data_IF_262563855239
#
_entry.id   IF_262563855239
#
_cell.length_a   1.000
_cell.length_b   1.000
_cell.length_c   1.000
_cell.angle_alpha   90.00
_cell.angle_beta   90.00
_cell.angle_gamma   90.00
#
_symmetry.space_group_name_H-M   'P 1'
#
loop_
_entity.id
_entity.type
_entity.pdbx_description
1 polymer ?
#
# COMPACT_ATOMS: atom_id res chain seq x y z
N UNK A 1 10.81 -11.56 -1.10
CA UNK A 1 9.84 -12.45 -1.14
C UNK A 1 9.99 -12.58 0.24
N UNK A 2 8.86 -13.42 0.65
CA UNK A 2 8.39 -13.42 1.84
C UNK A 2 9.48 -14.14 3.25
N UNK A 3 10.46 -14.70 2.50
CA UNK A 3 11.42 -14.99 3.89
C UNK A 3 12.50 -13.97 4.00
N UNK A 4 12.36 -13.13 3.18
CA UNK A 4 13.25 -11.76 3.64
C UNK A 4 12.72 -10.72 4.58
N UNK A 5 11.10 -11.23 5.00
CA UNK A 5 10.02 -10.01 5.80
C UNK A 5 10.92 -10.50 7.52
N UNK A 6 10.60 -9.16 7.97
CA UNK A 6 11.27 -9.64 9.49
C UNK A 6 10.15 -10.93 10.12
N UNK A 7 10.58 -10.91 11.11
CA UNK A 7 10.27 -12.07 11.90
C UNK A 7 8.54 -12.10 12.27
N UNK A 8 8.37 -11.22 12.58
CA UNK A 8 7.14 -10.42 13.41
C UNK A 8 6.21 -10.00 11.91
N UNK A 9 6.34 -10.11 10.86
CA UNK A 9 5.74 -9.96 9.56
C UNK A 9 4.53 -11.13 9.26
N UNK A 10 3.49 -11.21 9.33
CA UNK A 10 2.32 -11.99 9.13
C UNK A 10 2.75 -13.04 8.06
N UNK A 11 2.23 -14.33 8.30
CA UNK A 11 2.42 -15.30 7.28
C UNK A 11 1.42 -16.12 7.13
N UNK A 12 1.01 -16.66 5.69
CA UNK A 12 0.17 -17.73 5.90
C UNK A 12 0.52 -18.41 4.64
N UNK A 13 1.27 -19.54 4.51
CA UNK A 13 1.74 -19.95 3.71
C UNK A 13 0.58 -20.94 2.76
N UNK A 14 0.25 -20.88 1.26
CA UNK A 14 -0.43 -21.66 0.61
C UNK A 14 -0.25 -22.78 0.16
N UNK A 15 -1.30 -23.68 -0.48
CA UNK A 15 -0.34 -24.58 -1.28
C UNK A 15 -0.25 -24.36 -2.07
N UNK A 16 -0.07 -23.32 -3.06
CA UNK A 16 1.19 -23.42 -4.21
C UNK A 16 2.15 -22.94 -3.94
N UNK A 17 2.71 -23.53 -2.83
CA UNK A 17 4.28 -23.21 -2.33
C UNK A 17 4.24 -21.59 -1.56
N UNK A 18 3.45 -20.90 -2.28
CA UNK A 18 3.65 -19.49 -1.60
C UNK A 18 3.32 -19.00 -0.44
N UNK A 19 3.52 -17.38 0.15
CA UNK A 19 3.24 -17.16 1.36
C UNK A 19 2.49 -15.84 1.24
N UNK A 20 1.35 -16.13 1.53
CA UNK A 20 0.12 -14.53 1.80
C UNK A 20 1.11 -14.11 2.68
N UNK A 21 0.60 -12.62 2.80
CA UNK A 21 1.46 -11.38 4.01
C UNK A 21 0.69 -10.76 3.79
N UNK A 22 0.47 -9.59 5.05
CA UNK A 22 -0.28 -8.57 5.26
C UNK A 22 -0.11 -7.03 4.83
N UNK A 23 -0.46 -6.95 3.55
CA UNK A 23 0.02 -5.52 2.62
C UNK A 23 -0.54 -4.25 4.06
N UNK A 24 -1.09 -4.68 4.80
CA UNK A 24 -1.84 -3.34 5.98
C UNK A 24 -0.17 -3.19 6.68
N UNK A 25 0.36 -3.96 7.33
CA UNK A 25 1.78 -4.72 7.79
C UNK A 25 3.00 -3.73 7.40
N UNK A 26 2.74 -4.13 5.33
CA UNK A 26 3.79 -4.03 4.92
C UNK A 26 3.80 -2.01 5.02
N UNK A 27 2.63 -1.72 4.38
CA UNK A 27 2.23 -0.21 4.43
C UNK A 27 3.11 0.47 5.65
N UNK A 28 2.37 0.57 7.27
CA UNK A 28 2.91 0.54 8.21
C UNK A 28 4.54 0.27 8.53
N UNK A 29 5.02 -0.50 8.09
CA UNK A 29 6.75 -1.19 8.77
C UNK A 29 7.01 -0.31 7.35
N UNK A 30 6.13 0.15 6.44
CA UNK A 30 7.34 1.17 5.57
C UNK A 30 7.43 2.80 5.61
N UNK A 31 6.85 2.87 6.94
CA UNK A 31 6.54 4.29 7.51
C UNK A 31 5.38 5.14 7.21
N UNK A 32 4.76 4.83 6.27
CA UNK A 32 2.87 4.83 6.47
C UNK A 32 2.28 5.30 7.28
N UNK A 33 1.52 6.31 7.69
CA UNK A 33 0.93 6.52 8.85
C UNK A 33 -0.40 7.14 8.10
N UNK A 34 -1.29 6.20 9.08
CA UNK A 34 -2.66 6.36 9.18
C UNK A 34 -3.07 8.15 9.38
N UNK A 35 -3.25 8.62 8.56
CA UNK A 35 -3.32 9.94 8.22
C UNK A 35 -3.20 10.81 7.61
N UNK A 36 -1.85 9.94 6.60
CA UNK A 36 -0.48 10.49 6.08
C UNK A 36 -1.36 11.44 4.68
N UNK A 37 -1.01 12.68 4.33
CA UNK A 37 -1.51 13.19 3.66
C UNK A 37 -0.56 13.38 2.13
N UNK A 38 -0.91 13.60 0.73
CA UNK A 38 -0.21 13.88 0.18
C UNK A 38 -1.56 14.42 -0.81
N UNK A 39 -0.92 16.02 -1.41
CA UNK A 39 -1.86 16.98 -1.88
C UNK A 39 -3.40 16.51 -1.60
N UNK A 40 -4.11 16.60 -2.10
CA UNK A 40 -5.71 16.30 -1.97
C UNK A 40 -6.09 14.99 -0.85
N UNK A 41 -5.36 13.91 -1.38
CA UNK A 41 -5.62 12.66 -0.89
C UNK A 41 -4.90 12.36 0.76
N UNK A 42 -5.60 11.43 0.96
CA UNK A 42 -5.16 10.91 2.51
C UNK A 42 -5.25 9.25 2.49
N UNK A 43 -4.37 8.88 3.43
CA UNK A 43 -4.44 7.28 4.14
C UNK A 43 -5.25 7.10 5.00
N UNK A 44 -6.17 6.96 4.84
CA UNK A 44 -7.39 6.55 6.19
C UNK A 44 -7.39 6.83 7.37
N UNK A 45 -7.60 7.37 8.35
CA UNK A 45 -7.11 7.37 9.82
C UNK A 45 -7.61 6.55 10.71
N UNK A 46 -7.90 5.55 9.69
CA UNK A 46 -8.95 3.82 10.67
C UNK A 46 -7.75 2.85 10.32
N UNK A 47 -7.24 3.00 8.91
CA UNK A 47 -7.01 1.51 8.28
C UNK A 47 -5.57 2.32 6.72
N UNK A 48 -4.67 1.96 6.80
CA UNK A 48 -3.68 2.26 5.81
C UNK A 48 -4.11 1.68 4.46
N UNK A 49 -4.55 0.40 4.21
CA UNK A 49 -5.17 0.28 3.25
C UNK A 49 -6.00 1.01 2.55
N UNK A 50 -6.75 2.06 2.89
CA UNK A 50 -7.97 2.42 2.56
C UNK A 50 -7.02 4.04 1.93
N UNK A 51 -6.82 4.66 0.94
CA UNK A 51 -6.86 5.81 0.53
C UNK A 51 -8.14 6.96 0.79
N UNK A 52 -8.30 7.85 0.60
CA UNK A 52 -9.11 8.62 1.14
C UNK A 52 -9.27 10.32 0.29
N UNK A 53 -10.02 10.70 0.08
CA UNK A 53 -10.25 12.10 -0.49
C UNK A 53 -10.60 12.63 0.78
N UNK A 54 -9.73 13.88 0.99
CA UNK A 54 -9.53 14.66 2.50
C UNK A 54 -11.00 15.67 2.61
N UNK A 55 -11.10 15.83 1.12
CA UNK A 55 -12.18 16.89 0.70
C UNK A 55 -11.84 17.58 -0.60
N UNK A 56 -10.99 17.96 -1.77
CA UNK A 56 -10.41 18.02 -2.92
C UNK A 56 -9.34 17.32 -3.65
N UNK A 57 -9.25 16.01 -3.58
CA UNK A 57 -8.81 15.13 -4.34
C UNK A 57 -9.11 14.90 -5.59
N UNK A 58 -8.25 14.69 -6.85
CA UNK A 58 -8.58 14.34 -7.91
C UNK A 58 -8.18 13.22 -7.90
N UNK A 59 -8.97 12.31 -8.73
CA UNK A 59 -7.95 11.07 -9.01
C UNK A 59 -6.61 11.27 -9.38
N UNK A 60 -5.65 11.88 -9.70
CA UNK A 60 -4.48 12.25 -9.50
C UNK A 60 -3.84 12.47 -8.54
N UNK A 61 -4.30 12.72 -7.85
CA UNK A 61 -4.06 12.97 -6.19
C UNK A 61 -3.79 11.68 -5.11
N UNK A 62 -4.75 10.98 -5.93
CA UNK A 62 -5.51 9.18 -5.24
C UNK A 62 -3.91 8.06 -5.68
N UNK A 63 -4.10 8.35 -7.03
CA UNK A 63 -3.14 7.91 -7.95
C UNK A 63 -1.42 8.05 -7.27
N UNK A 64 -1.08 9.52 -7.18
CA UNK A 64 0.15 9.53 -6.63
C UNK A 64 0.18 9.31 -5.16
N UNK A 65 -0.66 9.40 -4.47
CA UNK A 65 -0.39 8.66 -3.09
C UNK A 65 -0.37 7.08 -3.20
N UNK A 66 -0.77 6.56 -3.94
CA UNK A 66 -0.99 4.80 -3.78
C UNK A 66 0.14 4.66 -4.58
N UNK A 67 1.12 5.75 -5.75
CA UNK A 67 2.25 5.65 -6.01
C UNK A 67 3.37 5.26 -5.36
N UNK A 68 3.59 6.56 -4.44
CA UNK A 68 4.10 6.99 -3.26
C UNK A 68 4.06 5.39 -2.18
N UNK A 69 3.07 5.03 -1.75
CA UNK A 69 2.42 4.08 -1.19
C UNK A 69 3.05 2.58 -1.45
N UNK A 70 2.90 2.46 -2.84
CA UNK A 70 3.97 1.41 -3.66
C UNK A 70 5.41 1.41 -3.55
N UNK A 71 5.90 2.46 -3.77
CA UNK A 71 7.54 2.45 -3.51
C UNK A 71 8.17 2.21 -2.07
N UNK A 72 7.09 3.11 -1.46
CA UNK A 72 7.94 2.98 0.09
C UNK A 72 7.82 1.46 0.31
N UNK A 73 6.99 0.62 0.22
CA UNK A 73 6.79 -0.90 0.33
C UNK A 73 8.29 -1.78 -0.68
N UNK A 74 8.15 -1.25 -1.67
CA UNK A 74 8.87 -1.47 -2.94
C UNK A 74 10.36 -1.46 -2.29
N UNK A 75 10.63 0.01 -1.89
CA UNK A 75 12.07 0.31 -1.54
C UNK A 75 12.08 -0.48 -0.10
N UNK A 76 11.53 -0.65 0.57
CA UNK A 76 11.85 -1.30 2.52
C UNK A 76 11.97 -3.26 2.25
N UNK A 77 11.17 -3.90 1.36
CA UNK A 77 10.71 -5.13 1.23
C UNK A 77 11.17 -5.82 -0.36
N UNK A 78 11.22 -5.05 -0.75
CA UNK A 78 11.42 -5.58 -2.80
C UNK A 78 9.86 -6.18 -3.22
N UNK A 79 9.17 -5.61 -2.24
CA UNK A 79 7.62 -6.20 -2.66
C UNK A 79 7.28 -5.15 -3.34
N UNK A 80 6.49 -5.50 -4.66
CA UNK A 80 5.76 -4.43 -5.00
C UNK A 80 3.72 -4.98 -5.13
N UNK A 81 3.35 -3.86 -4.44
CA UNK A 81 1.86 -3.96 -4.02
C UNK A 81 1.08 -3.78 -5.89
N UNK A 82 0.05 -4.85 -5.60
CA UNK A 82 -1.31 -4.26 -6.84
C UNK A 82 -2.59 -3.83 -6.10
N UNK A 83 -3.03 -2.62 -6.79
CA UNK A 83 -4.29 -2.33 -6.56
C UNK A 83 -5.24 -3.53 -6.73
N UNK A 84 -6.22 -3.77 -5.70
CA UNK A 84 -7.68 -4.07 -5.33
C UNK A 84 -8.46 -3.70 -6.75
N UNK A 85 -8.82 -1.71 -6.37
CA UNK A 85 -9.46 -1.39 -7.12
C UNK A 85 -9.22 -1.00 -8.90
N UNK A 86 -10.01 -1.58 -9.78
CA UNK A 86 -10.30 -1.26 -11.06
C UNK A 86 -9.70 0.44 -11.42
N UNK A 87 -8.66 0.75 -11.98
CA UNK A 87 -8.71 2.00 -12.62
C UNK A 87 -8.79 1.99 -13.98
N UNK A 88 -9.80 3.66 -14.27
CA UNK A 88 -10.04 3.98 -15.10
C UNK A 88 -9.57 5.21 -15.29
N UNK A 89 -9.51 5.26 -17.10
CA UNK A 89 -8.78 6.51 -17.39
C UNK A 89 -7.02 7.03 -16.76
N UNK A 90 -6.97 5.96 -15.90
CA UNK A 90 -5.56 6.29 -14.65
C UNK A 90 -4.47 5.44 -14.73
N UNK A 91 -3.45 4.98 -14.20
CA UNK A 91 -2.59 4.14 -13.78
C UNK A 91 -1.35 4.10 -13.04
N UNK A 92 -1.29 3.39 -12.67
CA UNK A 92 -0.30 3.22 -11.52
C UNK A 92 1.53 2.60 -11.91
N UNK A 93 1.73 2.99 -13.38
CA UNK A 93 2.96 3.05 -13.77
C UNK A 93 3.62 4.23 -13.52
#
# INVERSE_FOLDING_TARGET
>A
MADKLPIDAPRWPQADGKVKTSAAWLMEHSGIAKGEKLAGAQISSKHVLALSNSGSATADDIIELAKMARAKVNEKFGIKLQAEVQLIGVDLN
#
